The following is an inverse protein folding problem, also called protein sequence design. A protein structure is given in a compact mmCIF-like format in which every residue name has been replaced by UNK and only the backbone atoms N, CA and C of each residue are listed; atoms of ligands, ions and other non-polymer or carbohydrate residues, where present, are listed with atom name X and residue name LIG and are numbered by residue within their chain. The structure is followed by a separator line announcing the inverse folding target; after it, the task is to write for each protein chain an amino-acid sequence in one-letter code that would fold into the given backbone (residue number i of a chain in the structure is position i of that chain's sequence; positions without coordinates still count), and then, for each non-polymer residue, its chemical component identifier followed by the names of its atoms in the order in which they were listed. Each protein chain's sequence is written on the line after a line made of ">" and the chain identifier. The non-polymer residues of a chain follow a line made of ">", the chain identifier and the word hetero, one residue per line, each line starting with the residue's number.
data_IF_349857236712
#
_entry.id   IF_349857236712
#
_cell.length_a   1.000
_cell.length_b   1.000
_cell.length_c   1.000
_cell.angle_alpha   90.00
_cell.angle_beta   90.00
_cell.angle_gamma   90.00
#
_symmetry.space_group_name_H-M   'P 1'
#
loop_
_entity.id
_entity.type
_entity.pdbx_description
1 polymer ?
#
# COMPACT_ATOMS: atom_id res chain seq x y z
N UNK A 1 -27.88 9.68 71.50
CA UNK A 1 -26.52 10.37 72.21
C UNK A 1 -26.24 11.64 71.23
N UNK A 2 -26.57 12.83 71.22
CA UNK A 2 -26.45 13.96 71.61
C UNK A 2 -25.01 14.40 71.27
N UNK A 3 -25.03 15.34 70.24
CA UNK A 3 -25.03 16.59 70.06
C UNK A 3 -23.81 17.50 70.02
N UNK A 4 -23.68 18.76 69.20
CA UNK A 4 -23.36 20.22 69.30
C UNK A 4 -22.82 19.91 68.22
N UNK A 5 -22.96 20.99 66.98
CA UNK A 5 -22.51 22.51 67.27
C UNK A 5 -21.62 23.33 67.56
N UNK A 6 -20.87 23.64 67.09
CA UNK A 6 -20.48 25.51 67.02
C UNK A 6 -20.06 26.23 65.86
N UNK A 7 -20.72 26.79 65.60
CA UNK A 7 -21.07 27.90 64.45
C UNK A 7 -19.38 28.87 65.05
N UNK A 8 -18.65 29.50 64.26
CA UNK A 8 -18.66 31.31 64.36
C UNK A 8 -17.50 31.36 62.93
N UNK A 9 -19.29 32.73 62.06
CA UNK A 9 -18.78 33.87 63.03
C UNK A 9 -17.91 34.80 61.97
N UNK A 10 -17.70 35.09 60.78
CA UNK A 10 -17.51 36.11 60.03
C UNK A 10 -16.55 37.14 60.43
N UNK A 11 -15.46 37.42 59.75
CA UNK A 11 -15.48 38.96 59.42
C UNK A 11 -14.90 39.50 57.95
N UNK A 12 -15.87 40.27 57.42
CA UNK A 12 -15.98 40.62 56.86
C UNK A 12 -15.19 42.25 56.65
N UNK A 13 -14.02 42.07 56.22
CA UNK A 13 -13.25 43.41 56.26
C UNK A 13 -13.38 43.95 54.67
N UNK A 14 -13.82 44.99 54.86
CA UNK A 14 -14.28 46.18 53.89
C UNK A 14 -13.25 46.70 53.36
N UNK A 15 -12.74 46.81 52.21
CA UNK A 15 -12.11 47.81 51.40
C UNK A 15 -12.53 49.31 51.07
N UNK A 16 -11.79 50.32 51.51
CA UNK A 16 -12.34 51.46 51.70
C UNK A 16 -11.98 51.81 50.10
N UNK A 17 -13.14 52.29 48.94
CA UNK A 17 -13.08 52.34 47.91
C UNK A 17 -13.26 54.13 48.14
N UNK A 18 -11.62 54.29 47.14
CA UNK A 18 -11.06 55.42 47.27
C UNK A 18 -11.77 55.92 46.00
N UNK A 19 -12.28 57.24 45.37
CA UNK A 19 -13.02 57.50 44.35
C UNK A 19 -11.48 58.02 43.20
N UNK A 20 -10.94 57.32 42.31
CA UNK A 20 -10.23 57.61 41.38
C UNK A 20 -10.37 58.76 40.41
N UNK A 21 -10.06 59.98 40.68
CA UNK A 21 -10.17 61.40 40.18
C UNK A 21 -9.34 61.10 38.60
N UNK A 22 -10.47 61.09 37.75
CA UNK A 22 -9.55 61.13 36.31
C UNK A 22 -9.27 62.24 35.75
N UNK A 23 -8.38 63.11 35.71
CA UNK A 23 -7.16 63.85 35.33
C UNK A 23 -7.69 63.57 33.47
N UNK A 24 -7.62 64.67 32.81
CA UNK A 24 -7.29 64.50 31.46
C UNK A 24 -6.17 64.88 31.03
N UNK A 25 -5.44 63.05 30.66
CA UNK A 25 -4.09 63.47 29.52
C UNK A 25 -4.42 64.35 28.75
N UNK A 26 -3.91 65.39 28.80
CA UNK A 26 -3.40 65.93 27.17
C UNK A 26 -2.27 65.28 26.49
N UNK A 27 -3.52 65.16 25.43
CA UNK A 27 -2.47 64.51 23.92
C UNK A 27 -1.15 65.96 23.63
N UNK A 28 0.34 65.24 23.51
CA UNK A 28 1.39 65.77 23.31
C UNK A 28 1.38 65.69 21.78
N UNK A 29 1.82 66.58 20.87
CA UNK A 29 1.22 66.02 19.36
C UNK A 29 1.86 65.57 18.80
N UNK A 30 1.90 64.31 18.50
CA UNK A 30 2.96 63.23 17.75
C UNK A 30 3.72 63.75 16.74
N UNK A 31 5.13 63.76 16.99
CA UNK A 31 5.95 64.02 15.82
C UNK A 31 6.37 63.14 15.45
N UNK A 32 6.59 63.14 13.65
CA UNK A 32 6.74 62.42 12.68
C UNK A 32 7.93 61.39 12.90
N UNK A 33 8.37 60.68 13.90
CA UNK A 33 9.06 59.49 14.38
C UNK A 33 8.34 58.50 14.33
N UNK A 34 7.29 58.05 14.57
CA UNK A 34 6.66 56.65 15.12
C UNK A 34 5.83 55.98 13.66
N UNK A 35 6.17 56.86 12.45
CA UNK A 35 6.05 55.52 11.35
C UNK A 35 7.23 54.82 11.14
N UNK A 36 8.54 54.62 11.19
CA UNK A 36 9.58 54.13 10.88
C UNK A 36 9.51 52.87 11.71
N UNK A 37 9.05 52.80 12.74
CA UNK A 37 9.16 51.40 13.30
C UNK A 37 8.24 50.47 13.40
N UNK A 38 7.09 50.67 12.60
CA UNK A 38 6.37 49.34 12.11
C UNK A 38 6.84 48.65 10.49
N UNK A 39 8.08 49.24 10.09
CA UNK A 39 8.37 48.69 8.66
C UNK A 39 9.90 48.06 9.50
N UNK A 40 9.37 46.88 10.40
CA UNK A 40 10.04 46.04 10.63
C UNK A 40 9.48 44.90 9.31
N UNK A 41 10.64 44.88 8.61
CA UNK A 41 10.64 44.10 7.52
C UNK A 41 10.30 42.63 8.13
N UNK A 42 9.19 42.06 8.24
CA UNK A 42 8.56 40.59 7.64
C UNK A 42 8.99 40.29 6.34
N UNK A 43 10.39 40.02 6.92
CA UNK A 43 10.74 38.83 5.83
C UNK A 43 10.28 37.83 5.85
N UNK A 44 9.39 37.47 4.79
CA UNK A 44 8.66 36.05 4.45
C UNK A 44 9.94 35.19 3.60
N UNK A 45 11.20 35.15 4.44
CA UNK A 45 12.11 34.50 3.33
C UNK A 45 12.54 32.96 4.42
N UNK A 46 11.36 32.60 5.18
CA UNK A 46 11.54 31.10 5.18
C UNK A 46 10.61 30.48 4.43
N UNK A 47 10.35 30.59 3.44
CA UNK A 47 10.00 29.55 2.89
C UNK A 47 10.16 28.16 3.03
N UNK A 48 9.55 27.77 3.90
CA UNK A 48 9.05 26.28 4.37
C UNK A 48 9.28 25.04 2.92
N UNK A 49 9.91 25.46 2.10
CA UNK A 49 9.76 24.79 0.62
C UNK A 49 10.11 23.40 1.20
N UNK A 50 9.73 22.47 0.21
CA UNK A 50 10.04 20.64 0.61
C UNK A 50 11.32 20.64 0.37
N UNK A 51 12.08 21.15 -0.48
CA UNK A 51 13.40 21.09 -0.26
C UNK A 51 14.49 21.86 0.51
N UNK A 52 13.88 22.98 1.32
CA UNK A 52 14.79 23.36 2.05
C UNK A 52 14.26 22.45 3.38
N UNK A 53 13.36 21.69 3.54
CA UNK A 53 13.00 20.67 4.63
C UNK A 53 13.55 19.73 4.41
N UNK A 54 13.99 19.29 3.34
CA UNK A 54 14.96 18.24 3.15
C UNK A 54 16.15 18.21 3.28
N UNK A 55 16.72 19.27 2.46
CA UNK A 55 18.42 19.81 2.73
C UNK A 55 19.19 20.10 4.24
N UNK A 56 17.92 20.56 4.86
CA UNK A 56 18.58 20.92 6.26
C UNK A 56 18.39 19.87 7.16
N UNK A 57 17.44 18.66 6.75
CA UNK A 57 17.33 17.83 7.89
C UNK A 57 18.75 17.20 7.94
N UNK A 58 18.89 16.09 9.12
CA UNK A 58 19.57 15.34 9.97
C UNK A 58 19.98 14.47 8.79
N UNK A 59 21.23 13.92 8.33
CA UNK A 59 21.16 12.46 7.93
C UNK A 59 20.66 11.46 7.94
N UNK A 60 19.76 11.10 8.98
CA UNK A 60 19.24 10.01 9.81
C UNK A 60 17.88 9.95 9.02
N UNK A 61 17.54 11.24 8.97
CA UNK A 61 16.13 11.69 8.37
C UNK A 61 16.15 11.46 6.69
N UNK A 62 17.34 12.20 6.33
CA UNK A 62 17.27 12.45 4.86
C UNK A 62 17.15 10.72 4.18
N UNK A 63 18.32 9.69 4.89
CA UNK A 63 18.10 8.44 4.88
C UNK A 63 16.95 7.86 4.46
N UNK A 64 15.80 8.28 5.69
CA UNK A 64 14.58 7.56 5.79
C UNK A 64 13.50 8.04 4.77
N UNK A 65 13.68 9.30 4.50
CA UNK A 65 12.96 10.48 3.60
C UNK A 65 13.20 9.52 2.13
N UNK A 66 14.50 9.61 1.70
CA UNK A 66 14.98 8.62 0.85
C UNK A 66 14.13 6.81 0.34
N UNK A 67 14.60 6.47 1.42
CA UNK A 67 13.92 5.10 1.75
C UNK A 67 12.98 4.85 1.12
N UNK A 68 11.74 6.08 1.94
CA UNK A 68 10.57 6.01 1.75
C UNK A 68 10.00 6.71 -0.22
N UNK A 69 10.82 7.69 -0.01
CA UNK A 69 10.28 7.83 -1.95
C UNK A 69 10.58 7.24 -2.30
N UNK A 70 12.13 6.26 -2.79
CA UNK A 70 12.12 4.80 -3.17
C UNK A 70 10.81 3.94 -3.17
N UNK A 71 10.69 3.53 -2.05
CA UNK A 71 10.28 2.06 -1.69
C UNK A 71 8.06 2.75 -2.45
N UNK A 72 7.89 3.96 -2.33
CA UNK A 72 6.49 4.77 -2.84
C UNK A 72 6.54 4.19 -4.18
N UNK A 73 8.11 4.64 -5.02
CA UNK A 73 8.24 4.81 -6.38
C UNK A 73 8.50 3.31 -7.00
N UNK A 74 8.65 2.37 -6.10
CA UNK A 74 9.13 1.18 -6.58
C UNK A 74 7.28 0.38 -6.19
N UNK A 75 6.39 0.82 -5.75
CA UNK A 75 5.11 0.38 -4.83
C UNK A 75 4.21 1.07 -6.26
N UNK A 76 4.47 2.16 -7.05
CA UNK A 76 3.52 2.63 -8.06
C UNK A 76 4.32 1.83 -9.33
N UNK A 77 5.32 1.37 -9.29
CA UNK A 77 5.48 0.40 -10.85
C UNK A 77 4.93 -0.82 -10.72
N UNK A 78 4.79 -1.55 -9.40
CA UNK A 78 4.78 -2.87 -9.37
C UNK A 78 3.01 -2.56 -9.65
N UNK A 79 2.60 -1.79 -8.82
CA UNK A 79 0.67 -1.41 -9.17
C UNK A 79 0.74 -1.82 -10.57
N UNK A 80 1.02 -0.71 -10.92
CA UNK A 80 1.06 -0.20 -12.40
C UNK A 80 0.93 -1.52 -13.24
N UNK A 81 1.93 -2.06 -13.02
CA UNK A 81 2.67 -3.27 -14.03
C UNK A 81 1.58 -4.62 -13.54
N UNK A 82 0.89 -4.76 -12.92
CA UNK A 82 0.15 -5.57 -12.02
C UNK A 82 -1.41 -5.35 -12.79
N UNK A 83 -1.91 -4.28 -12.48
CA UNK A 83 -2.89 -3.85 -12.70
C UNK A 83 -3.55 -4.24 -14.29
N UNK A 84 -2.41 -3.14 -15.25
CA UNK A 84 -1.92 -4.01 -16.59
C UNK A 84 -1.74 -5.50 -17.18
N UNK A 85 -1.45 -6.06 -16.23
CA UNK A 85 -0.96 -7.48 -16.44
C UNK A 85 -2.28 -8.16 -16.27
N UNK A 86 -3.22 -7.47 -15.25
CA UNK A 86 -4.64 -8.43 -15.01
C UNK A 86 -4.94 -8.24 -15.61
N UNK A 87 -5.79 -7.18 -16.53
CA UNK A 87 -6.11 -6.50 -17.16
C UNK A 87 -6.29 -7.52 -18.50
N UNK A 88 -5.23 -7.14 -18.77
CA UNK A 88 -5.09 -7.99 -20.40
C UNK A 88 -5.20 -9.99 -20.09
N UNK A 89 -4.80 -10.25 -19.01
CA UNK A 89 -5.32 -11.71 -18.62
C UNK A 89 -6.60 -12.32 -18.43
N UNK A 90 -7.88 -10.92 -18.00
CA UNK A 90 -9.19 -11.28 -18.31
C UNK A 90 -9.35 -10.90 -19.11
N UNK A 91 -9.12 -10.65 -20.41
CA UNK A 91 -9.34 -11.04 -21.54
C UNK A 91 -9.07 -11.78 -22.06
N UNK A 92 -8.17 -11.90 -22.16
CA UNK A 92 -7.41 -13.43 -22.55
C UNK A 92 -8.13 -14.47 -22.34
N UNK A 93 -7.90 -14.76 -21.29
CA UNK A 93 -9.03 -15.77 -20.52
C UNK A 93 -10.78 -15.47 -21.18
N UNK A 94 -11.08 -14.59 -21.23
CA UNK A 94 -12.17 -14.59 -21.96
C UNK A 94 -12.98 -15.28 -23.70
N UNK A 95 -11.57 -14.69 -24.17
CA UNK A 95 -11.44 -15.07 -25.41
C UNK A 95 -10.87 -16.74 -25.64
N UNK A 96 -10.20 -17.17 -24.74
CA UNK A 96 -9.95 -18.37 -24.87
C UNK A 96 -10.85 -19.26 -24.17
N UNK A 97 -11.78 -18.76 -23.63
CA UNK A 97 -13.49 -19.74 -23.12
C UNK A 97 -14.12 -19.51 -24.00
N UNK A 98 -13.98 -18.42 -24.74
CA UNK A 98 -15.34 -18.65 -25.76
C UNK A 98 -14.88 -18.80 -27.43
N UNK A 99 -13.41 -19.28 -27.28
CA UNK A 99 -12.63 -19.92 -28.43
C UNK A 99 -12.81 -22.06 -28.05
N UNK A 100 -12.88 -22.11 -26.27
CA UNK A 100 -12.78 -23.50 -26.12
C UNK A 100 -14.32 -23.73 -25.94
N UNK A 101 -15.07 -23.26 -25.71
CA UNK A 101 -16.88 -23.83 -25.90
C UNK A 101 -17.54 -23.31 -27.48
N UNK A 102 -16.38 -22.76 -27.59
CA UNK A 102 -17.70 -22.89 -29.69
C UNK A 102 -17.81 -23.98 -29.90
N UNK A 103 -17.32 -25.12 -29.14
CA UNK A 103 -18.01 -26.66 -29.80
C UNK A 103 -16.46 -27.06 -31.00
N UNK A 104 -15.56 -26.81 -31.14
CA UNK A 104 -14.46 -27.39 -31.96
C UNK A 104 -13.72 -28.19 -31.50
N UNK A 105 -12.86 -29.37 -31.88
CA UNK A 105 -12.11 -30.57 -31.77
C UNK A 105 -11.21 -29.76 -30.53
N UNK A 106 -10.57 -30.54 -30.10
CA UNK A 106 -9.91 -30.21 -28.56
C UNK A 106 -8.63 -30.30 -29.57
N UNK A 107 -8.39 -30.91 -30.18
CA UNK A 107 -6.77 -31.05 -31.00
C UNK A 107 -6.49 -30.00 -31.62
N UNK A 108 -7.73 -29.65 -32.51
CA UNK A 108 -7.73 -28.48 -33.50
C UNK A 108 -7.06 -26.67 -32.43
N UNK A 109 -7.73 -27.35 -31.68
CA UNK A 109 -7.79 -25.75 -30.54
C UNK A 109 -6.14 -25.93 -29.96
N UNK A 110 -5.72 -27.09 -29.71
CA UNK A 110 -4.16 -27.26 -29.09
C UNK A 110 -3.51 -26.80 -30.03
N UNK A 111 -3.46 -26.95 -31.57
CA UNK A 111 -2.47 -27.57 -32.15
C UNK A 111 -2.84 -25.48 -32.98
N UNK A 112 -3.48 -24.97 -32.67
CA UNK A 112 -3.71 -23.47 -32.67
C UNK A 112 -3.20 -22.54 -31.60
N UNK A 113 -3.39 -22.71 -30.27
CA UNK A 113 -2.28 -22.02 -29.39
C UNK A 113 -0.85 -22.69 -29.43
N UNK A 114 -0.54 -23.74 -29.62
CA UNK A 114 0.72 -24.07 -30.23
C UNK A 114 1.29 -24.31 -28.77
N UNK A 115 3.12 -24.52 -28.56
CA UNK A 115 3.87 -24.87 -27.50
C UNK A 115 3.81 -23.58 -26.59
N UNK A 116 3.75 -22.31 -26.77
CA UNK A 116 3.34 -21.10 -25.88
C UNK A 116 2.24 -20.59 -25.77
N UNK A 117 1.59 -21.05 -24.78
CA UNK A 117 0.55 -19.90 -24.06
C UNK A 117 0.43 -18.94 -23.95
N UNK A 118 -0.79 -18.35 -24.58
CA UNK A 118 -0.40 -16.88 -24.37
C UNK A 118 -1.15 -16.22 -22.89
N UNK A 119 -1.55 -17.06 -22.62
CA UNK A 119 -2.42 -16.79 -20.85
C UNK A 119 -2.46 -17.84 -19.99
N UNK A 120 -2.32 -18.09 -18.63
CA UNK A 120 -2.41 -19.31 -17.60
C UNK A 120 -3.67 -20.12 -17.78
N UNK A 121 -4.94 -19.79 -18.49
CA UNK A 121 -5.90 -20.38 -18.53
C UNK A 121 -5.46 -21.34 -20.20
N UNK A 122 -4.76 -20.84 -20.90
CA UNK A 122 -4.61 -21.77 -21.97
C UNK A 122 -2.69 -22.83 -21.38
N UNK A 123 -2.40 -21.97 -20.59
CA UNK A 123 -1.13 -22.81 -19.76
C UNK A 123 -1.78 -23.99 -19.75
N UNK A 124 -3.18 -24.14 -18.36
CA UNK A 124 -3.37 -25.37 -18.20
C UNK A 124 -4.15 -26.08 -18.73
N UNK A 125 -4.72 -26.08 -19.71
CA UNK A 125 -5.27 -26.26 -21.16
C UNK A 125 -3.99 -27.22 -22.17
N UNK A 126 -3.20 -26.70 -22.77
CA UNK A 126 -2.21 -27.25 -23.27
C UNK A 126 -0.85 -27.97 -22.15
N UNK A 127 -0.87 -28.12 -20.90
CA UNK A 127 -0.13 -29.23 -20.31
C UNK A 127 -1.26 -30.53 -20.40
N UNK A 128 -2.15 -30.43 -19.91
CA UNK A 128 -3.48 -31.26 -19.96
C UNK A 128 -3.13 -32.09 -21.32
N UNK A 129 -3.70 -31.40 -22.61
CA UNK A 129 -3.47 -31.49 -23.67
C UNK A 129 -2.39 -32.54 -24.26
N UNK A 130 -1.12 -32.12 -23.36
CA UNK A 130 0.18 -32.29 -23.81
C UNK A 130 0.70 -34.05 -23.72
N UNK A 131 -0.28 -34.06 -21.78
CA UNK A 131 -0.23 -34.98 -21.37
C UNK A 131 -0.81 -36.38 -22.07
N UNK A 132 -2.34 -35.56 -22.14
CA UNK A 132 -3.16 -36.55 -23.28
C UNK A 132 -2.20 -37.08 -24.59
N UNK A 133 -1.88 -36.34 -25.26
CA UNK A 133 -1.27 -36.41 -26.69
C UNK A 133 0.18 -37.73 -26.31
N UNK A 134 0.41 -37.65 -25.55
CA UNK A 134 1.74 -38.71 -25.11
C UNK A 134 1.14 -39.50 -24.45
N UNK A 135 0.35 -39.68 -24.20
CA UNK A 135 -0.48 -41.14 -23.41
C UNK A 135 -1.41 -41.90 -24.72
N UNK A 136 -1.97 -41.11 -25.70
CA UNK A 136 -2.54 -42.06 -26.44
C UNK A 136 -1.66 -42.18 -27.71
N UNK A 137 -0.60 -41.51 -27.96
CA UNK A 137 0.85 -41.99 -28.76
C UNK A 137 1.55 -43.42 -28.09
N UNK A 138 1.03 -43.56 -26.97
CA UNK A 138 1.98 -44.83 -26.32
C UNK A 138 1.19 -45.90 -26.57
N UNK A 139 -0.36 -45.60 -27.13
CA UNK A 139 -1.25 -46.85 -27.37
C UNK A 139 -1.80 -47.39 -25.84
N UNK A 140 -1.39 -46.84 -24.86
CA UNK A 140 -1.74 -46.63 -23.52
C UNK A 140 -3.89 -46.76 -22.92
N UNK A 141 -4.29 -46.25 -23.67
CA UNK A 141 -5.66 -45.92 -23.87
C UNK A 141 -6.16 -47.07 -23.77
N UNK A 142 -5.70 -48.54 -24.24
CA UNK A 142 -6.56 -49.62 -24.52
C UNK A 142 -6.92 -50.36 -23.20
N UNK A 143 -6.69 -49.74 -21.82
CA UNK A 143 -7.00 -50.75 -20.78
C UNK A 143 -7.85 -49.82 -19.41
N UNK A 144 -8.44 -50.18 -18.57
CA UNK A 144 -9.15 -49.66 -17.98
C UNK A 144 -8.25 -48.64 -16.60
N UNK A 145 -7.04 -49.98 -16.46
CA UNK A 145 -6.17 -48.89 -15.57
C UNK A 145 -5.43 -48.34 -15.98
N UNK A 146 -4.78 -48.24 -16.63
CA UNK A 146 -4.30 -47.00 -17.43
C UNK A 146 -5.10 -45.75 -17.78
N UNK A 147 -5.99 -45.74 -18.23
CA UNK A 147 -7.32 -44.33 -17.84
C UNK A 147 -7.45 -43.63 -16.91
N UNK A 148 -7.55 -44.77 -15.62
CA UNK A 148 -7.67 -44.01 -14.35
C UNK A 148 -6.36 -43.07 -14.18
N UNK A 149 -5.04 -44.25 -14.44
CA UNK A 149 -4.19 -43.50 -13.73
C UNK A 149 -3.60 -42.18 -15.19
N UNK A 150 -4.18 -42.16 -16.15
CA UNK A 150 -4.30 -41.13 -17.19
C UNK A 150 -4.89 -39.91 -16.37
N UNK A 151 -5.80 -39.62 -16.45
CA UNK A 151 -6.66 -38.91 -15.76
C UNK A 151 -6.17 -38.59 -14.30
N UNK A 152 -5.65 -39.09 -12.97
CA UNK A 152 -4.83 -38.71 -12.30
C UNK A 152 -3.67 -37.66 -12.84
N UNK A 153 -2.83 -38.33 -13.82
CA UNK A 153 -1.61 -37.68 -14.28
C UNK A 153 -2.11 -35.92 -14.87
N UNK A 154 -3.14 -36.23 -15.76
CA UNK A 154 -3.67 -35.00 -16.26
C UNK A 154 -4.13 -34.27 -15.16
N UNK A 155 -4.69 -34.15 -13.97
CA UNK A 155 -5.21 -33.84 -12.86
C UNK A 155 -3.86 -32.89 -12.39
N UNK A 156 -3.09 -33.65 -11.92
CA UNK A 156 -2.00 -33.44 -11.16
C UNK A 156 -1.01 -32.42 -12.17
N UNK A 157 -1.33 -32.50 -13.18
CA UNK A 157 -0.37 -31.58 -14.25
C UNK A 157 -1.30 -30.25 -14.46
N UNK A 158 -2.33 -30.31 -14.66
CA UNK A 158 -3.08 -29.32 -14.48
C UNK A 158 -2.90 -28.25 -12.93
N UNK A 159 -2.94 -29.00 -11.97
CA UNK A 159 -3.00 -28.37 -10.60
C UNK A 159 -1.19 -27.67 -10.30
N UNK A 160 -0.34 -28.30 -11.06
CA UNK A 160 0.74 -27.91 -10.84
C UNK A 160 1.26 -26.63 -11.70
N UNK A 161 0.53 -26.68 -13.07
CA UNK A 161 0.30 -25.86 -14.11
C UNK A 161 0.15 -24.54 -13.25
N UNK A 162 -1.39 -24.95 -12.99
CA UNK A 162 -2.09 -23.39 -12.15
C UNK A 162 -1.06 -23.07 -10.98
N UNK A 163 -0.88 -23.59 -10.12
CA UNK A 163 -0.09 -23.24 -8.79
C UNK A 163 1.22 -22.42 -9.62
N UNK A 164 2.01 -22.49 -10.50
CA UNK A 164 2.88 -22.34 -11.41
C UNK A 164 2.64 -20.84 -11.48
N UNK A 165 0.94 -20.73 -12.47
CA UNK A 165 0.60 -19.52 -12.94
C UNK A 165 0.48 -18.81 -11.93
N UNK A 166 -0.41 -18.99 -10.54
CA UNK A 166 -0.81 -18.39 -9.52
C UNK A 166 0.63 -17.40 -9.09
N UNK A 167 1.76 -18.26 -8.23
CA UNK A 167 2.38 -17.79 -7.90
C UNK A 167 3.39 -16.93 -8.85
N UNK A 168 3.37 -16.97 -10.08
CA UNK A 168 3.65 -15.58 -10.99
C UNK A 168 2.83 -14.37 -10.36
N UNK A 169 1.33 -14.52 -10.61
CA UNK A 169 0.70 -13.43 -10.29
C UNK A 169 0.75 -12.84 -9.16
N UNK A 170 1.14 -13.56 -7.96
CA UNK A 170 1.46 -13.07 -6.63
C UNK A 170 3.20 -12.69 -6.12
N UNK A 171 3.66 -13.07 -7.28
CA UNK A 171 5.06 -12.27 -7.05
C UNK A 171 5.14 -10.76 -7.29
N UNK A 172 5.45 -10.15 -6.04
CA UNK A 172 6.21 -9.10 -5.72
C UNK A 172 4.81 -7.91 -4.71
N UNK A 173 3.27 -9.62 -4.22
CA UNK A 173 2.49 -8.51 -3.92
C UNK A 173 3.34 -8.52 -2.41
N UNK A 174 4.14 -9.53 -1.66
CA UNK A 174 4.40 -9.31 -0.63
C UNK A 174 5.05 -7.77 -0.11
N UNK A 175 5.75 -7.30 -1.44
CA UNK A 175 6.27 -6.50 -1.72
C UNK A 175 5.56 -5.06 -0.86
N UNK A 176 4.36 -4.89 -1.54
CA UNK A 176 2.86 -3.89 -1.52
C UNK A 176 2.90 -4.26 0.00
N UNK A 177 2.63 -5.44 0.87
CA UNK A 177 2.09 -5.56 1.70
C UNK A 177 2.98 -5.68 2.81
N UNK A 178 4.32 -5.54 2.24
CA UNK A 178 5.50 -5.26 3.87
C UNK A 178 5.51 -3.68 3.65
N UNK A 179 5.40 -2.89 2.53
CA UNK A 179 5.55 -0.94 2.29
C UNK A 179 4.22 -0.76 3.31
N UNK A 180 3.52 -1.25 3.29
CA UNK A 180 1.71 -0.90 3.18
C UNK A 180 2.09 -1.11 5.22
N UNK A 181 2.50 -2.09 5.50
CA UNK A 181 2.61 -1.87 6.90
C UNK A 181 3.91 -1.30 7.82
N UNK A 182 4.71 -1.38 6.88
CA UNK A 182 6.41 -0.53 7.68
C UNK A 182 6.40 0.62 7.34
N UNK A 183 5.81 1.35 6.21
CA UNK A 183 6.53 2.63 5.98
C UNK A 183 6.01 3.38 7.19
N UNK A 184 4.63 3.27 7.33
CA UNK A 184 4.38 4.17 8.71
C UNK A 184 5.55 4.72 9.58
N UNK A 185 6.10 3.02 10.33
CA UNK A 185 6.78 3.03 11.26
C UNK A 185 7.94 3.37 10.83
N UNK A 186 8.30 3.55 9.40
CA UNK A 186 10.02 4.26 9.09
C UNK A 186 9.23 5.66 9.33
N UNK A 187 8.61 6.04 8.79
CA UNK A 187 8.33 7.31 8.99
C UNK A 187 7.81 8.05 10.03
N UNK A 188 7.30 7.13 10.92
CA UNK A 188 7.56 7.08 12.68
C UNK A 188 8.65 7.75 13.34
N UNK A 189 9.88 6.55 13.20
CA UNK A 189 11.30 6.45 12.92
C UNK A 189 11.67 7.84 12.96
N UNK A 190 11.30 8.59 11.80
CA UNK A 190 11.80 9.85 11.60
C UNK A 190 11.89 11.15 11.87
N UNK A 191 10.24 10.69 13.03
CA UNK A 191 9.46 11.96 13.95
C UNK A 191 10.56 11.73 15.37
N UNK A 192 10.61 10.44 15.50
CA UNK A 192 10.76 10.63 16.76
C UNK A 192 12.32 11.17 16.96
N UNK A 193 13.07 10.69 15.91
CA UNK A 193 14.62 11.13 15.40
C UNK A 193 14.94 12.57 15.39
N UNK A 194 13.79 13.46 14.82
CA UNK A 194 14.11 14.62 14.34
C UNK A 194 13.44 15.56 15.68
N UNK A 195 12.51 15.22 16.47
CA UNK A 195 12.12 15.56 17.54
C UNK A 195 13.02 15.63 18.75
N UNK A 196 13.96 14.38 18.78
CA UNK A 196 15.32 14.32 19.81
C UNK A 196 16.31 15.17 19.31
N UNK A 197 16.66 14.89 18.38
CA UNK A 197 17.46 16.22 17.63
C UNK A 197 17.46 17.81 18.22
N UNK A 198 16.11 18.17 18.04
CA UNK A 198 15.36 19.28 18.11
C UNK A 198 15.59 19.36 19.58
N UNK A 199 15.41 18.90 20.69
CA UNK A 199 15.43 18.95 21.91
C UNK A 199 17.03 19.00 22.58
N UNK A 200 17.61 17.75 21.44
CA UNK A 200 19.29 18.10 21.73
C UNK A 200 19.76 19.78 21.16
N UNK A 201 19.21 20.68 20.12
CA UNK A 201 19.22 21.91 19.91
C UNK A 201 19.11 22.67 21.00
N UNK A 202 17.95 22.46 21.41
CA UNK A 202 18.08 23.37 22.52
C UNK A 202 19.01 23.42 24.09
N UNK A 203 19.00 21.82 24.14
CA UNK A 203 20.23 21.62 25.28
C UNK A 203 21.34 22.46 24.90
N UNK A 204 22.32 22.25 23.24
CA UNK A 204 23.04 23.02 23.18
C UNK A 204 23.32 24.64 23.04
N UNK A 205 22.14 25.31 23.03
CA UNK A 205 21.47 26.43 22.68
C UNK A 205 21.60 27.33 23.40
N UNK A 206 21.10 26.87 24.94
CA UNK A 206 20.50 26.90 26.14
C UNK A 206 19.43 28.04 25.96
N UNK A 207 18.63 27.89 24.91
CA UNK A 207 17.87 28.96 23.91
C UNK A 207 16.05 28.03 24.02
N UNK A 208 15.36 28.35 24.22
CA UNK A 208 14.24 27.82 24.50
C UNK A 208 12.72 28.29 23.20
N UNK A 209 13.38 28.79 22.66
CA UNK A 209 12.99 30.00 21.68
C UNK A 209 12.18 28.52 20.41
N UNK A 210 10.61 28.87 20.11
CA UNK A 210 10.29 27.94 19.39
C UNK A 210 10.87 28.17 18.00
N UNK A 211 11.47 29.03 17.86
CA UNK A 211 12.48 29.68 16.37
C UNK A 211 13.40 28.40 16.04
N UNK A 212 14.03 28.40 17.23
CA UNK A 212 15.14 26.99 17.25
C UNK A 212 14.23 25.77 17.20
N UNK A 213 13.74 25.44 17.75
CA UNK A 213 12.98 23.95 17.05
C UNK A 213 12.06 23.70 16.04
N UNK A 214 11.37 24.64 15.95
CA UNK A 214 10.34 24.78 14.58
C UNK A 214 10.97 23.75 13.51
N UNK A 215 11.74 24.44 13.06
CA UNK A 215 12.19 23.74 11.58
C UNK A 215 12.38 22.34 11.43
N UNK A 216 13.18 21.56 12.79
CA UNK A 216 13.66 20.14 13.03
C UNK A 216 12.15 19.63 13.27
N UNK A 217 11.29 19.96 13.69
CA UNK A 217 9.78 19.43 14.11
C UNK A 217 9.23 19.14 12.89
N UNK A 218 9.01 20.37 11.98
CA UNK A 218 8.62 20.34 10.60
C UNK A 218 9.07 19.34 9.69
N UNK A 219 10.65 19.28 9.83
CA UNK A 219 11.20 17.87 8.86
C UNK A 219 10.66 16.63 9.68
N UNK A 220 10.57 16.73 11.47
CA UNK A 220 10.11 15.69 11.55
C UNK A 220 8.77 14.99 10.89
N UNK A 221 7.55 16.09 10.92
CA UNK A 221 6.44 15.76 10.90
C UNK A 221 6.53 15.33 9.36
N UNK A 222 7.33 16.26 8.57
CA UNK A 222 7.42 15.40 6.88
C UNK A 222 7.18 14.21 6.63
N UNK A 223 8.78 13.42 7.53
CA UNK A 223 9.27 11.82 7.28
C UNK A 223 7.96 11.39 7.73
N UNK A 224 6.97 11.56 8.45
CA UNK A 224 5.91 10.94 8.84
C UNK A 224 4.90 10.75 7.85
N UNK A 225 4.59 12.01 7.44
CA UNK A 225 3.55 12.01 5.90
C UNK A 225 4.16 11.40 4.73
N UNK A 226 5.34 11.38 4.51
CA UNK A 226 5.50 10.59 2.90
C UNK A 226 5.74 9.31 3.54
N UNK A 227 5.41 9.01 4.78
CA UNK A 227 5.20 7.51 5.10
C UNK A 227 4.20 6.87 5.12
N UNK A 228 3.38 7.97 5.51
CA UNK A 228 1.60 7.33 4.65
C UNK A 228 1.72 7.68 3.86
N UNK A 229 1.99 8.76 2.91
CA UNK A 229 1.96 8.44 1.52
C UNK A 229 2.33 7.18 0.89
N UNK A 230 3.59 6.69 0.81
CA UNK A 230 4.17 5.35 0.82
C UNK A 230 3.16 4.42 0.83
N UNK A 231 2.30 4.27 2.01
CA UNK A 231 2.06 3.22 2.68
C UNK A 231 0.19 3.12 2.16
N UNK A 232 0.00 4.17 2.10
CA UNK A 232 -2.15 4.60 1.78
C UNK A 232 -1.94 2.98 0.25
N UNK A 233 -1.50 4.30 -0.03
CA UNK A 233 -1.45 3.47 -2.15
C UNK A 233 -0.91 2.18 -2.17
N UNK A 234 0.08 1.56 -1.20
CA UNK A 234 0.52 -0.09 -1.32
C UNK A 234 -0.46 -0.71 -0.63
N UNK A 235 -1.15 -0.05 0.46
CA UNK A 235 -1.89 -1.26 1.31
C UNK A 235 -3.64 -1.19 0.55
N UNK A 236 -3.78 -0.61 -0.34
CA UNK A 236 -5.01 -0.45 -1.11
C UNK A 236 -5.05 -1.06 -2.11
N UNK A 237 -3.89 -1.15 -2.98
CA UNK A 237 -3.43 -1.52 -3.84
C UNK A 237 -3.52 -3.02 -3.63
N UNK A 238 -2.69 -3.51 -2.69
CA UNK A 238 -2.30 -4.85 -2.44
C UNK A 238 -3.79 -5.82 -2.40
N UNK A 239 -4.53 -5.25 -1.06
CA UNK A 239 -6.01 -5.70 -0.77
C UNK A 239 -7.02 -5.94 -2.40
N UNK A 240 -7.02 -5.02 -2.66
CA UNK A 240 -7.31 -4.85 -4.18
C UNK A 240 -7.16 -5.84 -5.37
N UNK A 241 -5.69 -6.11 -5.51
CA UNK A 241 -5.20 -7.23 -6.32
C UNK A 241 -4.82 -8.49 -5.38
N UNK A 242 -4.97 -8.54 -4.56
CA UNK A 242 -4.99 -10.19 -3.86
C UNK A 242 -6.30 -10.37 -4.50
N UNK A 243 -7.37 -9.95 -4.08
CA UNK A 243 -9.01 -10.45 -4.32
C UNK A 243 -8.88 -10.65 -5.89
N UNK A 244 -8.27 -9.59 -6.42
CA UNK A 244 -8.43 -9.38 -8.18
C UNK A 244 -7.85 -10.96 -8.83
N UNK A 245 -6.98 -11.24 -7.76
CA UNK A 245 -5.73 -12.12 -8.19
C UNK A 245 -6.59 -13.70 -7.73
N UNK A 246 -7.29 -13.59 -6.31
CA UNK A 246 -8.10 -14.45 -6.02
C UNK A 246 -8.85 -15.31 -6.72
N UNK A 247 -10.07 -13.99 -7.09
CA UNK A 247 -11.09 -14.25 -8.35
C UNK A 247 -10.27 -15.00 -9.49
N UNK A 248 -9.66 -14.52 -10.17
CA UNK A 248 -8.89 -15.20 -11.61
C UNK A 248 -8.42 -16.55 -10.82
N UNK A 249 -7.60 -16.71 -10.06
CA UNK A 249 -7.02 -18.24 -9.56
C UNK A 249 -8.65 -19.29 -9.43
N UNK A 250 -9.94 -18.81 -8.55
CA UNK A 250 -11.08 -19.83 -8.75
C UNK A 250 -11.45 -20.04 -10.00
N UNK A 251 -11.09 -18.89 -11.15
CA UNK A 251 -12.19 -18.96 -12.38
C UNK A 251 -11.11 -20.32 -12.73
N UNK A 252 -9.50 -20.15 -12.54
CA UNK A 252 -8.97 -20.92 -13.48
C UNK A 252 -9.03 -22.66 -12.80
N UNK A 253 -9.47 -22.47 -11.40
CA UNK A 253 -9.78 -23.85 -10.94
C UNK A 253 -10.94 -24.25 -11.33
N UNK A 254 -11.87 -23.41 -11.47
CA UNK A 254 -13.41 -24.12 -12.50
C UNK A 254 -13.42 -24.47 -13.84
N UNK A 255 -12.12 -23.95 -14.09
CA UNK A 255 -12.15 -24.16 -15.82
C UNK A 255 -11.15 -25.37 -15.78
N UNK A 256 -10.28 -25.61 -15.23
CA UNK A 256 -10.08 -26.96 -14.78
C UNK A 256 -10.59 -28.03 -14.46
N UNK A 257 -11.59 -28.08 -13.39
CA UNK A 257 -12.37 -28.96 -13.48
C UNK A 257 -13.71 -29.38 -14.37
N UNK A 258 -14.07 -28.54 -15.02
CA UNK A 258 -14.72 -28.76 -16.14
C UNK A 258 -14.03 -29.28 -17.15
N UNK A 259 -12.71 -29.00 -17.71
CA UNK A 259 -12.05 -29.55 -18.88
C UNK A 259 -11.75 -31.19 -18.02
N UNK A 260 -11.40 -30.94 -16.51
CA UNK A 260 -11.06 -32.66 -16.38
C UNK A 260 -12.62 -33.51 -16.59
N UNK A 261 -13.79 -32.98 -16.25
CA UNK A 261 -14.92 -33.94 -16.43
C UNK A 261 -15.48 -34.23 -17.77
N UNK A 262 -14.65 -33.30 -19.17
CA UNK A 262 -14.54 -33.54 -20.34
C UNK A 262 -14.02 -34.56 -21.33
N UNK A 263 -12.35 -34.46 -20.31
CA UNK A 263 -11.76 -35.13 -20.90
C UNK A 263 -11.86 -36.75 -20.31
N UNK A 264 -12.54 -36.75 -18.84
CA UNK A 264 -12.82 -38.36 -18.40
C UNK A 264 -14.19 -38.54 -18.99
N UNK A 265 -15.09 -37.92 -19.75
CA UNK A 265 -15.78 -38.60 -20.77
C UNK A 265 -15.35 -38.70 -21.83
N UNK A 266 -14.65 -37.99 -22.72
CA UNK A 266 -13.48 -38.51 -23.80
C UNK A 266 -13.13 -39.85 -23.79
N UNK A 267 -12.52 -40.29 -22.34
CA UNK A 267 -12.27 -41.75 -22.17
C UNK A 267 -13.07 -42.48 -21.88
N UNK A 268 -14.24 -42.73 -21.12
CA UNK A 268 -15.39 -43.76 -21.45
C UNK A 268 -15.70 -43.84 -22.66
N UNK A 269 -16.02 -42.79 -23.14
CA UNK A 269 -16.68 -42.62 -24.83
C UNK A 269 -15.28 -43.77 -25.71
N UNK A 270 -14.39 -43.50 -25.63
CA UNK A 270 -13.58 -44.41 -26.47
C UNK A 270 -13.70 -45.66 -26.10
N UNK A 271 -14.56 -46.68 -25.81
CA UNK A 271 -14.24 -48.13 -25.34
C UNK A 271 -14.12 -48.92 -26.73
#
# INVERSE_FOLDING_TARGET
>A
MATQLAQDNTTQQAVPTTPIQSEPVQAAPAGPMEATLLQGTVQPDTHMTISGLFLNADIIVQCVVVLLVLASFWSWTIIFSKVMRLRRLRTRAKQFEESFWSGGSLEDLFDRIGERPPDPMASVFVAAMREWRRSAAKGLLASTEFKAGLKERIERVMDITLGREMEQLERYMVYLASVGSSAPFVGLFGTVWGIMNSFAAIAASRNTSLAVVAPGIAEALFATALGLVAAIPAVLAYNKLSGDIGRYGHRLEAFAGEFNAILSRQLEERR
#
